data_IF_143660350340
#
_entry.id   IF_143660350340
#
_cell.length_a   1.000
_cell.length_b   1.000
_cell.length_c   1.000
_cell.angle_alpha   90.00
_cell.angle_beta   90.00
_cell.angle_gamma   90.00
#
_symmetry.space_group_name_H-M   'P 1'
#
loop_
_entity.id
_entity.type
_entity.pdbx_description
1 polymer ?
#
# COMPACT_ATOMS: atom_id res chain seq x y z
N UNK A 1 5.02 -28.24 -26.49
CA UNK A 1 6.69 -26.93 -26.58
C UNK A 1 6.76 -27.45 -25.07
N UNK A 2 8.15 -27.52 -24.64
CA UNK A 2 7.73 -27.33 -23.17
C UNK A 2 8.83 -26.03 -22.74
N UNK A 3 8.11 -25.47 -21.94
CA UNK A 3 8.49 -23.91 -21.71
C UNK A 3 9.29 -24.26 -20.08
N UNK A 4 10.25 -23.43 -20.22
CA UNK A 4 11.04 -23.12 -19.38
C UNK A 4 10.94 -21.56 -18.79
N UNK A 5 11.01 -21.49 -17.34
CA UNK A 5 11.22 -20.31 -16.67
C UNK A 5 11.56 -19.12 -17.16
N UNK A 6 11.77 -18.82 -17.81
CA UNK A 6 12.43 -17.38 -18.84
C UNK A 6 11.35 -17.33 -19.92
N UNK A 7 10.36 -18.29 -20.38
CA UNK A 7 8.77 -17.94 -20.76
C UNK A 7 7.56 -17.69 -20.25
N UNK A 8 8.15 -17.88 -18.82
CA UNK A 8 6.82 -16.80 -17.81
C UNK A 8 6.77 -15.47 -17.71
N UNK A 9 5.82 -15.03 -18.15
CA UNK A 9 5.50 -13.51 -17.52
C UNK A 9 6.02 -12.66 -16.49
N UNK A 10 6.65 -11.84 -17.03
CA UNK A 10 7.09 -10.92 -15.55
C UNK A 10 6.02 -11.07 -14.13
N UNK A 11 6.07 -11.58 -13.43
CA UNK A 11 7.56 -11.44 -12.55
C UNK A 11 7.91 -12.66 -12.56
N UNK A 12 7.51 -13.70 -13.23
CA UNK A 12 7.40 -15.17 -12.92
C UNK A 12 8.52 -15.94 -13.77
N UNK A 13 9.18 -14.66 -14.09
CA UNK A 13 10.58 -15.17 -15.06
C UNK A 13 11.60 -14.94 -14.16
N UNK A 14 11.31 -14.06 -13.34
CA UNK A 14 12.82 -13.48 -12.40
C UNK A 14 13.43 -14.40 -11.16
N UNK A 15 14.58 -14.67 -11.02
CA UNK A 15 15.26 -15.35 -9.88
C UNK A 15 14.80 -15.24 -8.77
N UNK A 16 13.98 -16.33 -8.48
CA UNK A 16 13.48 -16.18 -6.79
C UNK A 16 14.33 -16.78 -5.43
N UNK A 17 15.64 -16.77 -5.91
CA UNK A 17 16.74 -17.21 -4.74
C UNK A 17 16.92 -16.71 -3.68
N UNK A 18 16.62 -15.21 -3.83
CA UNK A 18 16.10 -14.49 -2.35
C UNK A 18 14.77 -14.82 -1.47
N UNK A 19 13.74 -14.46 -2.81
CA UNK A 19 12.43 -14.50 -2.27
C UNK A 19 11.86 -15.83 -1.19
N UNK A 20 11.99 -17.08 -1.89
CA UNK A 20 11.63 -17.99 -1.72
C UNK A 20 12.51 -18.86 -1.00
N UNK A 21 12.52 -19.76 -0.12
CA UNK A 21 13.93 -19.91 1.10
C UNK A 21 13.41 -21.35 1.49
N UNK A 22 12.19 -21.58 1.52
CA UNK A 22 11.37 -22.76 2.09
C UNK A 22 10.88 -23.59 1.73
N UNK A 23 11.37 -24.16 0.46
CA UNK A 23 11.31 -25.16 -0.95
C UNK A 23 12.63 -26.31 -0.13
N UNK A 24 11.90 -27.51 0.03
CA UNK A 24 12.17 -28.74 0.43
C UNK A 24 13.75 -29.00 -0.78
N UNK A 25 14.94 -28.98 -0.21
CA UNK A 25 16.54 -29.02 -0.77
C UNK A 25 17.24 -29.31 0.48
N UNK A 26 18.01 -30.64 0.12
CA UNK A 26 19.27 -30.95 0.76
C UNK A 26 20.15 -30.64 0.58
N UNK A 27 20.68 -30.50 -1.01
CA UNK A 27 22.10 -29.58 -1.23
C UNK A 27 21.59 -28.04 -1.50
N UNK A 28 22.26 -27.58 -1.73
CA UNK A 28 22.07 -25.68 -1.98
C UNK A 28 21.93 -25.35 -3.58
N UNK A 29 22.54 -26.15 -4.12
CA UNK A 29 22.53 -26.42 -6.02
C UNK A 29 21.04 -26.99 -6.00
N UNK A 30 20.46 -27.99 -5.73
CA UNK A 30 19.70 -28.63 -5.54
C UNK A 30 18.32 -27.55 -5.36
N UNK A 31 18.18 -27.27 -4.58
CA UNK A 31 17.09 -26.25 -3.89
C UNK A 31 17.13 -24.40 -4.48
N UNK A 32 18.20 -24.34 -5.02
CA UNK A 32 18.37 -23.54 -5.69
C UNK A 32 17.72 -23.55 -7.11
N UNK A 33 17.65 -24.81 -7.58
CA UNK A 33 17.63 -25.59 -9.24
C UNK A 33 15.74 -25.72 -8.93
N UNK A 34 15.35 -25.91 -7.84
CA UNK A 34 14.40 -26.52 -7.72
C UNK A 34 13.10 -24.86 -7.46
N UNK A 35 13.39 -23.54 -6.77
CA UNK A 35 13.26 -22.34 -6.52
C UNK A 35 12.89 -21.79 -7.58
N UNK A 36 13.76 -21.87 -8.79
CA UNK A 36 13.87 -21.34 -9.99
C UNK A 36 12.98 -22.59 -11.42
N UNK A 37 12.52 -22.79 -10.42
CA UNK A 37 11.56 -23.72 -11.66
C UNK A 37 10.13 -23.53 -11.82
N UNK A 38 9.95 -23.68 -13.25
CA UNK A 38 8.85 -23.38 -13.38
C UNK A 38 7.41 -24.10 -12.49
N UNK A 39 7.96 -24.99 -11.79
CA UNK A 39 7.12 -25.69 -10.84
C UNK A 39 6.59 -25.06 -9.66
N UNK A 40 7.47 -24.25 -9.07
CA UNK A 40 7.61 -23.12 -8.00
C UNK A 40 6.60 -22.08 -8.73
N UNK A 41 7.17 -21.35 -9.78
CA UNK A 41 6.20 -20.48 -10.54
C UNK A 41 4.86 -20.36 -10.30
N UNK A 42 4.78 -21.74 -10.95
CA UNK A 42 2.91 -21.82 -10.91
C UNK A 42 2.56 -22.17 -10.11
N UNK A 43 3.08 -22.56 -9.09
CA UNK A 43 2.32 -22.59 -7.47
C UNK A 43 2.29 -21.62 -6.88
N UNK A 44 3.25 -20.57 -7.59
CA UNK A 44 2.80 -18.82 -6.97
C UNK A 44 2.17 -18.11 -7.90
N UNK A 45 2.21 -18.75 -8.84
CA UNK A 45 0.87 -17.98 -9.69
C UNK A 45 -0.39 -18.57 -9.16
N UNK A 46 -1.13 -20.09 -9.23
CA UNK A 46 -2.06 -20.26 -8.75
C UNK A 46 -1.75 -19.59 -7.27
N UNK A 47 -1.33 -19.45 -6.73
CA UNK A 47 -1.57 -18.76 -5.54
C UNK A 47 -2.09 -17.36 -5.55
N UNK A 48 -1.55 -16.06 -6.40
CA UNK A 48 -1.73 -14.94 -6.37
C UNK A 48 -3.06 -15.07 -7.16
N UNK A 49 -3.52 -16.12 -8.26
CA UNK A 49 -4.64 -15.89 -8.99
C UNK A 49 -5.98 -15.96 -8.16
N UNK A 50 -5.82 -17.01 -6.24
CA UNK A 50 -6.47 -17.14 -5.39
C UNK A 50 -6.71 -16.01 -4.82
N UNK A 51 -5.45 -15.29 -4.57
CA UNK A 51 -5.69 -14.09 -3.76
C UNK A 51 -6.56 -12.97 -4.53
N UNK A 52 -6.48 -12.95 -6.09
CA UNK A 52 -6.98 -12.06 -6.76
C UNK A 52 -8.42 -11.94 -7.02
N UNK A 53 -8.74 -13.69 -6.66
CA UNK A 53 -10.00 -13.80 -7.42
C UNK A 53 -11.27 -13.59 -5.86
N UNK A 54 -10.55 -13.47 -4.47
CA UNK A 54 -10.80 -13.67 -2.92
C UNK A 54 -10.86 -12.24 -2.95
N UNK A 55 -9.73 -11.29 -2.76
CA UNK A 55 -9.43 -10.15 -2.86
C UNK A 55 -10.12 -9.37 -3.62
N UNK A 56 -10.19 -8.86 -5.08
CA UNK A 56 -10.32 -8.56 -6.32
C UNK A 56 -11.91 -8.21 -6.25
N UNK A 57 -12.32 -6.44 -6.49
CA UNK A 57 -13.28 -6.20 -6.61
C UNK A 57 -14.42 -6.74 -7.25
N UNK A 58 -14.47 -7.36 -8.10
CA UNK A 58 -15.37 -7.73 -9.48
C UNK A 58 -16.16 -8.66 -9.12
N UNK A 59 -16.81 -8.85 -8.24
CA UNK A 59 -17.76 -10.11 -8.29
C UNK A 59 -19.38 -9.10 -7.48
N UNK A 60 -19.61 -8.57 -8.38
CA UNK A 60 -21.55 -8.03 -8.52
C UNK A 60 -21.75 -9.62 -8.28
N UNK A 61 -21.15 -10.44 -9.57
CA UNK A 61 -21.81 -11.71 -9.83
C UNK A 61 -22.32 -12.60 -8.84
N UNK A 62 -20.98 -12.87 -8.06
CA UNK A 62 -21.33 -13.58 -6.68
C UNK A 62 -21.61 -13.12 -5.49
N UNK A 63 -21.61 -11.75 -5.23
CA UNK A 63 -22.84 -10.92 -4.38
C UNK A 63 -23.81 -11.02 -4.93
N UNK A 64 -24.41 -10.95 -6.26
CA UNK A 64 -25.66 -10.76 -6.48
C UNK A 64 -26.00 -12.58 -6.36
N UNK A 65 -25.59 -13.81 -6.75
CA UNK A 65 -25.88 -14.95 -6.34
C UNK A 65 -26.18 -15.52 -5.26
N UNK A 66 -25.02 -14.69 -4.35
CA UNK A 66 -25.16 -14.90 -2.77
C UNK A 66 -26.83 -14.63 -2.07
N UNK A 67 -27.00 -13.10 -2.53
CA UNK A 67 -27.75 -12.43 -2.49
C UNK A 67 -29.37 -13.13 -2.85
N UNK A 68 -29.00 -13.80 -3.83
CA UNK A 68 -30.26 -14.52 -4.63
C UNK A 68 -30.51 -15.52 -3.62
N UNK A 69 -29.50 -16.65 -3.05
CA UNK A 69 -29.09 -17.56 -2.11
C UNK A 69 -29.87 -17.64 -0.43
N UNK A 70 -29.58 -16.50 -0.09
CA UNK A 70 -29.91 -15.98 1.06
C UNK A 70 -28.86 -15.90 2.20
N UNK A 71 -27.58 -17.05 1.80
CA UNK A 71 -26.19 -17.53 2.39
C UNK A 71 -25.36 -16.96 2.02
N UNK A 72 -25.08 -15.97 2.79
CA UNK A 72 -23.39 -15.26 3.03
C UNK A 72 -22.77 -16.49 2.90
N UNK A 73 -21.65 -16.41 1.81
CA UNK A 73 -20.79 -17.37 1.57
C UNK A 73 -19.46 -17.11 3.11
N UNK A 74 -19.66 -18.31 4.07
CA UNK A 74 -18.78 -18.40 4.94
C UNK A 74 -17.47 -17.82 4.77
N UNK A 75 -17.04 -17.13 5.26
CA UNK A 75 -15.38 -16.08 5.25
C UNK A 75 -14.88 -16.64 6.49
N UNK A 76 -13.43 -17.02 6.12
CA UNK A 76 -12.87 -17.83 7.45
C UNK A 76 -11.11 -17.18 7.36
N UNK A 77 -11.14 -15.91 6.78
CA UNK A 77 -9.96 -15.36 6.59
C UNK A 77 -9.17 -16.00 4.90
N UNK A 78 -7.99 -16.91 5.37
CA UNK A 78 -7.07 -17.24 4.29
C UNK A 78 -7.35 -18.57 4.01
N UNK A 79 -8.73 -19.13 4.72
CA UNK A 79 -9.19 -20.33 4.02
C UNK A 79 -9.09 -20.97 2.50
N UNK A 80 -8.99 -20.30 1.78
CA UNK A 80 -9.50 -19.91 0.18
C UNK A 80 -7.82 -20.08 -0.40
N UNK A 81 -6.88 -19.65 0.26
CA UNK A 81 -5.54 -20.50 0.20
C UNK A 81 -5.04 -22.06 0.56
N UNK A 82 -6.54 -23.10 0.53
CA UNK A 82 -5.78 -24.14 1.52
C UNK A 82 -5.08 -24.89 0.47
N UNK A 83 -4.48 -26.15 0.46
CA UNK A 83 -4.16 -27.04 -0.45
C UNK A 83 -5.16 -27.81 -1.42
N UNK A 84 -5.98 -28.19 -1.04
CA UNK A 84 -7.12 -28.32 -2.03
C UNK A 84 -7.41 -27.76 -2.82
N UNK A 85 -7.45 -25.97 -2.60
CA UNK A 85 -7.52 -24.68 -3.58
C UNK A 85 -6.42 -24.69 -4.72
N UNK A 86 -5.34 -24.78 -4.06
CA UNK A 86 -4.21 -24.37 -4.67
C UNK A 86 -4.04 -25.67 -5.98
N UNK A 87 -4.30 -26.75 -5.76
CA UNK A 87 -4.23 -28.06 -6.36
C UNK A 87 -5.35 -28.21 -7.64
N UNK A 88 -6.60 -27.69 -6.92
CA UNK A 88 -7.68 -27.20 -8.28
C UNK A 88 -7.16 -26.07 -9.23
N UNK A 89 -6.88 -24.82 -8.52
CA UNK A 89 -6.01 -23.73 -9.38
C UNK A 89 -4.89 -24.41 -10.56
N UNK A 90 -4.25 -24.90 -10.07
CA UNK A 90 -2.99 -26.08 -10.45
C UNK A 90 -3.12 -26.57 -11.84
N UNK A 91 -4.02 -27.18 -11.75
CA UNK A 91 -5.42 -27.65 -12.80
C UNK A 91 -5.63 -27.20 -13.97
N UNK A 92 -5.88 -25.94 -13.89
CA UNK A 92 -6.66 -24.94 -14.56
C UNK A 92 -5.56 -23.59 -14.93
N UNK A 93 -4.28 -23.67 -14.46
CA UNK A 93 -3.26 -22.58 -14.95
C UNK A 93 -3.15 -22.56 -16.79
N UNK A 94 -3.15 -21.17 -17.28
CA UNK A 94 -3.01 -21.43 -18.47
C UNK A 94 -1.33 -21.74 -19.25
N UNK A 95 -0.99 -21.80 -20.22
CA UNK A 95 0.60 -21.58 -20.26
C UNK A 95 1.07 -20.32 -20.64
N UNK A 96 2.51 -20.45 -20.65
CA UNK A 96 3.02 -21.08 -19.85
C UNK A 96 3.27 -21.71 -19.05
N UNK A 97 2.56 -21.96 -17.78
CA UNK A 97 2.23 -21.86 -16.68
C UNK A 97 2.17 -23.69 -16.46
N UNK A 98 3.05 -24.60 -15.64
CA UNK A 98 2.35 -25.90 -15.58
C UNK A 98 0.90 -26.30 -15.24
N UNK A 99 0.41 -27.54 -15.54
CA UNK A 99 -0.73 -27.82 -15.05
C UNK A 99 -0.38 -29.08 -14.47
N UNK A 100 -0.80 -29.40 -13.62
CA UNK A 100 -0.42 -30.71 -12.75
C UNK A 100 -1.83 -31.00 -11.57
N UNK A 101 -2.18 -32.15 -11.93
CA UNK A 101 -3.08 -32.58 -11.13
C UNK A 101 -2.27 -33.38 -9.78
N UNK A 102 -3.54 -33.27 -8.60
CA UNK A 102 -3.58 -33.83 -7.47
C UNK A 102 -2.37 -33.30 -6.76
N UNK A 103 -2.27 -33.25 -5.19
CA UNK A 103 -1.48 -32.67 -4.34
C UNK A 103 -0.28 -33.25 -4.29
N UNK A 104 0.32 -34.38 -4.86
CA UNK A 104 1.85 -35.04 -4.44
C UNK A 104 2.57 -34.55 -5.02
N UNK A 105 2.69 -33.30 -5.89
CA UNK A 105 3.50 -32.61 -6.56
C UNK A 105 3.93 -31.13 -5.57
N UNK A 106 2.99 -30.93 -4.74
CA UNK A 106 2.81 -29.70 -3.88
C UNK A 106 4.08 -30.04 -2.31
N UNK A 107 3.47 -31.40 -2.07
CA UNK A 107 4.42 -31.87 -1.07
C UNK A 107 5.89 -32.41 -1.63
N UNK A 108 5.82 -32.60 -2.43
CA UNK A 108 7.45 -32.79 -2.70
C UNK A 108 8.55 -31.44 -3.13
N UNK A 109 7.38 -30.07 -3.07
CA UNK A 109 8.29 -28.94 -2.53
C UNK A 109 8.26 -28.52 -1.80
N UNK A 110 7.32 -27.99 -0.53
CA UNK A 110 7.30 -27.39 0.35
C UNK A 110 6.85 -28.68 1.72
N UNK A 111 7.55 -28.69 3.01
CA UNK A 111 7.62 -29.35 4.23
C UNK A 111 6.05 -29.37 4.71
N UNK A 112 5.71 -28.23 4.90
CA UNK A 112 4.69 -27.72 5.31
C UNK A 112 3.47 -26.83 4.60
N UNK A 113 1.95 -26.41 4.81
CA UNK A 113 1.20 -25.46 3.96
C UNK A 113 1.84 -24.77 4.78
N UNK A 114 2.24 -23.99 5.74
CA UNK A 114 3.14 -22.96 6.09
C UNK A 114 4.09 -21.97 5.42
N UNK A 115 5.18 -23.02 5.40
CA UNK A 115 6.35 -22.72 4.35
C UNK A 115 5.88 -22.35 3.23
N UNK A 116 4.91 -23.20 2.45
CA UNK A 116 4.48 -22.34 1.14
C UNK A 116 3.50 -21.12 1.25
N UNK A 117 3.15 -20.95 2.47
CA UNK A 117 2.42 -19.81 2.58
C UNK A 117 3.25 -18.10 2.59
N UNK A 118 4.31 -18.89 3.59
CA UNK A 118 5.73 -17.75 3.80
C UNK A 118 6.07 -17.58 2.39
N UNK A 119 6.45 -18.28 1.46
CA UNK A 119 7.44 -18.73 0.92
C UNK A 119 6.40 -17.41 -0.42
N UNK A 120 4.89 -17.29 -0.69
CA UNK A 120 3.93 -17.35 -1.47
C UNK A 120 3.75 -15.28 -1.03
N UNK A 121 3.98 -15.51 0.47
CA UNK A 121 3.97 -13.74 0.63
C UNK A 121 4.74 -12.99 0.62
N UNK A 122 6.04 -13.88 0.90
CA UNK A 122 7.74 -13.03 0.47
C UNK A 122 7.45 -12.63 -1.37
N UNK A 123 7.48 -13.69 -1.97
CA UNK A 123 6.76 -13.58 -3.54
C UNK A 123 6.04 -12.34 -3.61
N UNK A 124 4.60 -12.30 -3.10
CA UNK A 124 3.77 -10.87 -3.26
C UNK A 124 3.97 -9.99 -3.09
N UNK A 125 4.81 -9.91 -1.96
CA UNK A 125 5.30 -8.79 -1.05
C UNK A 125 6.24 -8.18 -1.74
N UNK A 126 7.38 -8.69 -2.44
CA UNK A 126 8.51 -8.37 -3.24
C UNK A 126 8.60 -7.34 -4.20
N UNK A 127 9.26 -6.20 -3.96
CA UNK A 127 9.39 -4.83 -4.77
C UNK A 127 8.86 -4.88 -6.31
N UNK A 128 9.09 -6.38 -6.95
CA UNK A 128 9.39 -6.79 -8.14
C UNK A 128 8.17 -7.05 -8.42
N UNK A 129 7.07 -6.87 -7.73
CA UNK A 129 5.17 -6.24 -8.14
C UNK A 129 4.45 -5.26 -8.05
N UNK A 130 5.59 -4.64 -7.26
CA UNK A 130 5.69 -3.52 -7.12
C UNK A 130 5.91 -2.49 -8.07
N UNK A 131 6.72 -2.78 -8.89
CA UNK A 131 7.14 -1.90 -9.84
C UNK A 131 6.01 -0.99 -10.73
N UNK A 132 6.34 0.65 -10.61
CA UNK A 132 5.16 1.59 -10.73
C UNK A 132 4.97 1.13 -12.70
N UNK A 133 6.33 1.28 -13.02
CA UNK A 133 6.64 0.82 -14.38
C UNK A 133 5.48 -0.33 -15.17
N UNK A 134 5.30 -1.25 -14.68
CA UNK A 134 4.47 -2.03 -15.23
C UNK A 134 3.02 -2.28 -14.63
N UNK A 135 3.01 -1.95 -13.73
CA UNK A 135 1.36 -2.14 -13.00
C UNK A 135 0.56 -0.18 -12.67
N UNK A 136 1.36 0.80 -12.96
CA UNK A 136 0.89 1.88 -12.19
C UNK A 136 0.21 2.46 -14.06
N UNK A 137 -1.12 2.82 -13.95
CA UNK A 137 -1.77 3.58 -14.78
C UNK A 137 -1.20 4.75 -15.09
N UNK A 138 -1.39 5.51 -16.37
CA UNK A 138 -0.77 6.59 -16.67
C UNK A 138 -0.74 7.49 -15.80
N UNK A 139 -2.01 7.92 -15.26
CA UNK A 139 -2.19 8.27 -14.34
C UNK A 139 -1.38 8.52 -12.99
N UNK A 140 -0.96 7.79 -12.35
CA UNK A 140 0.02 7.37 -11.62
C UNK A 140 1.55 7.69 -11.86
N UNK A 141 1.84 7.82 -13.43
CA UNK A 141 3.24 8.04 -13.36
C UNK A 141 3.90 9.20 -12.97
N UNK A 142 3.44 10.20 -12.61
CA UNK A 142 3.73 11.15 -11.98
C UNK A 142 4.25 12.32 -13.01
N UNK A 143 4.98 12.18 -14.38
CA UNK A 143 5.32 13.49 -14.87
C UNK A 143 4.20 14.33 -15.30
N UNK A 144 2.96 14.07 -15.13
CA UNK A 144 2.13 15.35 -15.63
C UNK A 144 1.93 16.27 -14.27
N UNK A 145 2.07 15.64 -13.28
CA UNK A 145 1.96 16.30 -11.84
C UNK A 145 2.75 17.51 -11.53
N UNK A 146 4.12 17.39 -12.28
CA UNK A 146 5.47 18.78 -12.41
C UNK A 146 4.70 19.62 -13.59
N UNK A 147 3.76 19.37 -14.52
CA UNK A 147 4.11 20.33 -15.91
C UNK A 147 2.20 20.80 -15.53
N UNK A 148 1.52 20.81 -15.22
CA UNK A 148 0.14 20.95 -14.96
C UNK A 148 0.03 22.66 -14.41
N UNK A 149 -1.11 23.23 -14.53
CA UNK A 149 -1.17 24.55 -14.74
C UNK A 149 -1.39 25.14 -12.99
N UNK A 150 -2.21 24.23 -12.39
CA UNK A 150 -2.78 24.03 -10.67
C UNK A 150 -2.14 22.88 -10.22
N UNK A 151 -1.48 22.88 -9.08
CA UNK A 151 -1.10 22.34 -8.55
C UNK A 151 -1.71 21.64 -7.67
N UNK A 152 -3.25 22.13 -6.84
CA UNK A 152 -4.30 22.15 -6.68
C UNK A 152 -4.87 21.10 -6.95
N UNK A 153 -5.66 20.99 -7.82
CA UNK A 153 -6.17 20.27 -8.67
C UNK A 153 -5.77 19.29 -9.19
N UNK A 154 -4.50 19.09 -9.55
CA UNK A 154 -3.47 18.11 -9.78
C UNK A 154 -3.66 17.36 -8.14
N UNK A 155 -3.50 17.46 -7.28
CA UNK A 155 -2.93 16.89 -5.79
C UNK A 155 -4.56 16.36 -5.87
N UNK A 156 -5.52 17.08 -5.69
CA UNK A 156 -6.45 16.19 -5.63
C UNK A 156 -7.16 15.07 -6.62
N UNK A 157 -6.91 15.49 -7.94
CA UNK A 157 -7.19 14.41 -8.58
C UNK A 157 -6.40 12.86 -8.11
N UNK A 158 -4.88 13.56 -8.24
CA UNK A 158 -4.37 12.26 -8.12
C UNK A 158 -3.97 11.09 -6.90
N UNK A 159 -4.58 12.25 -5.57
CA UNK A 159 -5.41 11.31 -4.32
C UNK A 159 -6.28 10.52 -4.76
N UNK A 160 -7.53 11.15 -5.42
CA UNK A 160 -8.54 10.54 -5.72
C UNK A 160 -7.93 9.27 -6.17
N UNK A 161 -7.71 9.57 -7.51
CA UNK A 161 -7.00 7.71 -8.27
C UNK A 161 -6.67 6.98 -7.81
N UNK A 162 -5.44 7.58 -6.69
CA UNK A 162 -4.21 6.71 -5.87
C UNK A 162 -5.34 5.90 -4.66
N UNK A 163 -6.38 6.41 -3.95
CA UNK A 163 -7.34 5.96 -3.33
C UNK A 163 -8.29 5.21 -3.96
N UNK A 164 -8.61 5.23 -4.75
CA UNK A 164 -9.57 4.43 -5.91
C UNK A 164 -8.57 3.51 -5.98
N UNK A 165 -7.69 2.97 -6.71
CA UNK A 165 -7.13 2.08 -6.91
C UNK A 165 -6.31 1.31 -5.55
N UNK A 166 -5.68 1.73 -4.55
CA UNK A 166 -5.51 1.00 -3.59
C UNK A 166 -7.08 0.99 -2.27
N UNK A 167 -7.74 1.24 -2.75
CA UNK A 167 -9.35 0.24 -2.47
C UNK A 167 -9.54 -0.72 -3.37
N UNK A 168 -9.09 -0.98 -4.66
CA UNK A 168 -9.49 -1.85 -5.33
C UNK A 168 -8.59 -2.80 -5.50
N UNK A 169 -7.31 -2.55 -5.14
CA UNK A 169 -6.06 -3.69 -4.98
C UNK A 169 -6.42 -4.86 -3.84
N UNK A 170 -6.40 -6.50 -4.37
CA UNK A 170 -6.51 -7.44 -3.92
C UNK A 170 -5.24 -7.44 -2.19
N UNK A 171 -4.25 -6.96 -2.83
CA UNK A 171 -2.63 -6.85 -2.55
C UNK A 171 -2.62 -6.11 -0.92
N UNK A 172 -3.87 -4.94 -1.38
CA UNK A 172 -3.55 -3.99 -0.04
C UNK A 172 -4.86 -4.52 1.03
N UNK A 173 -6.28 -5.43 0.79
CA UNK A 173 -6.57 -6.35 1.37
C UNK A 173 -5.98 -7.36 1.91
N UNK A 174 -5.39 -8.10 1.75
CA UNK A 174 -4.52 -9.03 1.92
C UNK A 174 -3.17 -8.60 2.68
N UNK A 175 -2.55 -7.68 2.89
CA UNK A 175 -1.73 -6.68 3.33
C UNK A 175 -2.27 -6.41 5.02
N UNK A 176 -3.57 -6.02 4.61
CA UNK A 176 -4.33 -5.86 5.94
C UNK A 176 -4.76 -6.84 6.80
N UNK A 177 -4.94 -7.75 6.64
CA UNK A 177 -5.05 -9.25 6.90
C UNK A 177 -3.87 -10.08 7.43
N UNK A 178 -3.15 -9.69 7.00
CA UNK A 178 -1.42 -10.10 7.29
C UNK A 178 -1.14 -9.16 8.32
N UNK A 179 -1.20 -7.63 8.46
CA UNK A 179 -1.19 -6.94 9.45
C UNK A 179 -1.99 -7.33 10.81
N UNK A 180 -2.94 -7.67 10.37
CA UNK A 180 -4.02 -7.87 11.39
C UNK A 180 -3.50 -9.49 12.07
N UNK A 181 -2.84 -10.31 11.69
CA UNK A 181 -2.78 -11.40 12.22
C UNK A 181 -1.02 -11.17 12.44
N UNK A 182 -0.15 -10.40 12.29
CA UNK A 182 1.45 -10.59 12.27
C UNK A 182 1.48 -11.04 13.32
N UNK A 183 1.53 -10.84 14.46
CA UNK A 183 1.81 -11.73 16.01
C UNK A 183 1.93 -12.98 15.79
N UNK A 184 1.48 -13.77 15.01
CA UNK A 184 1.02 -15.08 14.74
C UNK A 184 2.12 -16.03 13.61
N UNK A 185 3.50 -15.21 13.31
CA UNK A 185 4.47 -15.20 12.13
C UNK A 185 5.03 -14.81 12.17
N UNK A 186 6.43 -14.63 12.89
CA UNK A 186 7.25 -13.87 12.43
C UNK A 186 7.82 -13.48 11.06
N UNK A 187 7.77 -14.19 10.19
CA UNK A 187 7.77 -14.20 8.79
C UNK A 187 6.84 -13.11 7.81
N UNK A 188 6.25 -12.95 8.29
CA UNK A 188 5.24 -11.65 7.87
C UNK A 188 5.42 -10.47 8.46
N UNK A 189 5.95 -10.17 9.33
CA UNK A 189 6.54 -8.60 10.09
C UNK A 189 8.03 -8.29 8.99
N UNK A 190 8.50 -9.39 8.69
CA UNK A 190 9.39 -9.16 7.87
C UNK A 190 9.36 -9.05 6.65
N UNK A 191 8.59 -9.50 6.16
CA UNK A 191 7.89 -9.27 4.22
C UNK A 191 6.97 -7.66 4.51
N UNK A 192 6.15 -7.89 5.18
CA UNK A 192 5.70 -6.33 5.13
C UNK A 192 6.19 -5.09 5.59
N UNK A 193 8.02 -5.25 6.14
CA UNK A 193 8.53 -4.13 6.42
C UNK A 193 9.65 -4.29 5.20
N UNK A 194 9.89 -5.30 4.47
CA UNK A 194 10.87 -5.10 3.00
C UNK A 194 9.29 -4.18 2.16
N UNK A 195 8.62 -4.86 1.81
CA UNK A 195 7.41 -4.36 0.99
C UNK A 195 7.71 -2.83 1.48
N UNK A 196 7.19 -2.04 2.57
CA UNK A 196 7.48 -0.54 2.76
C UNK A 196 8.29 -0.01 2.21
N UNK A 197 9.45 -0.53 2.45
CA UNK A 197 11.03 -0.08 2.61
C UNK A 197 10.95 -0.02 0.48
N UNK A 198 10.49 -1.17 -0.16
CA UNK A 198 11.16 -1.60 -1.39
C UNK A 198 10.03 -0.60 -1.97
N UNK A 199 9.01 -0.48 -1.44
CA UNK A 199 7.78 0.21 -2.39
C UNK A 199 7.92 1.55 -2.62
N UNK A 200 8.27 2.34 -1.11
CA UNK A 200 8.25 3.50 -1.48
C UNK A 200 9.80 4.70 -1.82
N UNK A 201 10.34 3.83 -2.35
CA UNK A 201 11.90 4.53 -2.40
C UNK A 201 11.73 5.20 -4.27
N UNK A 202 11.21 4.41 -5.08
CA UNK A 202 10.47 5.21 -6.16
C UNK A 202 9.35 6.28 -5.92
N UNK A 203 8.82 6.78 -5.13
CA UNK A 203 7.77 7.23 -4.81
C UNK A 203 8.60 9.06 -4.18
N UNK A 204 9.87 7.83 -3.19
CA UNK A 204 10.51 9.46 -2.94
C UNK A 204 11.31 10.32 -4.05
N UNK A 205 11.65 9.56 -5.37
CA UNK A 205 12.20 10.26 -6.27
C UNK A 205 11.35 10.88 -7.05
N UNK A 206 10.15 10.85 -7.56
CA UNK A 206 8.98 11.20 -7.76
C UNK A 206 8.78 12.92 -6.87
N UNK A 207 8.10 12.49 -5.83
CA UNK A 207 8.51 13.41 -4.67
C UNK A 207 9.19 14.77 -5.11
N UNK A 208 10.53 13.98 -4.36
CA UNK A 208 11.65 15.23 -5.27
C UNK A 208 11.30 15.92 -6.39
N UNK A 209 12.01 14.95 -7.33
CA UNK A 209 11.40 16.10 -8.36
C UNK A 209 10.44 16.78 -8.90
N UNK A 210 8.92 16.37 -8.20
CA UNK A 210 7.94 17.40 -8.34
C UNK A 210 7.97 18.39 -7.65
N UNK A 211 8.77 18.01 -6.22
CA UNK A 211 8.42 19.44 -4.94
C UNK A 211 9.77 20.60 -5.75
N UNK A 212 10.96 19.84 -6.43
CA UNK A 212 11.69 20.87 -7.14
C UNK A 212 10.65 21.65 -8.11
N UNK A 213 10.52 20.75 -9.37
CA UNK A 213 9.66 21.25 -10.35
C UNK A 213 8.47 22.57 -10.05
N UNK A 214 8.36 22.19 -8.96
CA UNK A 214 6.93 23.75 -8.46
C UNK A 214 7.81 24.49 -7.69
N UNK A 215 8.81 24.59 -7.55
CA UNK A 215 9.67 25.95 -7.38
C UNK A 215 9.24 25.58 -5.20
N UNK A 216 9.18 24.57 -4.70
CA UNK A 216 9.50 24.18 -3.52
C UNK A 216 10.54 23.38 -2.64
N UNK A 217 10.96 23.40 -1.94
CA UNK A 217 11.74 22.72 -0.90
C UNK A 217 10.95 22.36 0.66
N UNK A 218 11.60 21.35 1.24
CA UNK A 218 10.97 20.75 1.82
C UNK A 218 11.32 21.49 3.53
N UNK A 219 10.81 21.74 4.27
CA UNK A 219 10.82 22.99 5.38
C UNK A 219 12.00 22.44 6.29
N UNK A 220 12.69 22.92 7.17
CA UNK A 220 13.56 22.59 7.71
C UNK A 220 13.03 21.72 8.97
N UNK A 221 13.98 20.74 9.14
CA UNK A 221 13.63 19.22 10.03
C UNK A 221 13.40 18.18 9.56
N UNK A 222 12.32 18.72 8.50
CA UNK A 222 11.84 17.65 7.85
C UNK A 222 12.70 16.80 6.71
N UNK A 223 12.57 15.50 6.29
CA UNK A 223 13.15 14.65 5.79
C UNK A 223 12.32 14.13 4.46
N UNK A 224 12.71 13.59 3.31
CA UNK A 224 11.90 13.25 2.49
C UNK A 224 11.41 11.74 2.49
N UNK A 225 11.60 10.70 3.44
CA UNK A 225 11.49 10.05 4.03
C UNK A 225 10.31 9.69 5.05
N UNK A 226 10.19 11.22 5.86
CA UNK A 226 9.09 11.59 7.11
C UNK A 226 8.26 12.28 5.86
N UNK A 227 8.09 12.44 4.49
CA UNK A 227 7.26 13.41 3.73
C UNK A 227 6.70 12.07 3.28
N UNK A 228 7.19 11.23 2.45
CA UNK A 228 7.37 10.65 2.18
C UNK A 228 6.30 8.75 2.71
N UNK A 229 6.15 8.81 3.68
CA UNK A 229 5.69 8.17 5.29
C UNK A 229 4.41 8.67 5.65
N UNK A 230 4.28 9.64 6.10
CA UNK A 230 3.33 10.87 6.11
C UNK A 230 2.00 10.57 4.51
N UNK A 231 2.48 10.44 3.94
CA UNK A 231 1.64 10.56 2.40
C UNK A 231 1.33 9.07 2.37
N UNK A 232 2.03 8.21 2.45
CA UNK A 232 1.60 7.15 2.54
C UNK A 232 0.45 6.57 4.04
N UNK A 233 0.48 7.17 4.80
CA UNK A 233 -0.36 6.50 6.37
C UNK A 233 -1.24 7.64 6.08
N UNK A 234 -1.58 8.33 5.94
CA UNK A 234 -2.72 9.01 5.30
C UNK A 234 -3.13 8.61 4.62
N UNK A 235 -2.93 8.40 2.79
CA UNK A 235 -3.60 7.87 1.89
C UNK A 235 -4.15 6.34 2.23
N UNK A 236 -3.52 5.53 2.92
CA UNK A 236 -3.55 4.26 3.59
C UNK A 236 -4.47 4.21 4.74
N UNK A 237 -4.56 5.28 5.67
CA UNK A 237 -5.52 5.29 6.34
C UNK A 237 -6.96 5.81 6.05
N UNK A 238 -7.25 6.63 4.99
CA UNK A 238 -8.09 7.15 4.38
C UNK A 238 -8.39 6.03 3.39
N UNK A 239 -7.72 4.95 2.71
CA UNK A 239 -9.02 3.61 2.56
C UNK A 239 -8.93 2.35 3.08
N UNK A 240 -8.56 2.26 4.52
CA UNK A 240 -8.93 1.15 5.23
C UNK A 240 -10.52 2.21 6.11
N UNK A 241 -10.65 3.52 6.01
CA UNK A 241 -11.47 3.96 6.61
C UNK A 241 -12.86 4.01 5.11
N UNK A 242 -12.65 4.33 4.03
CA UNK A 242 -13.18 4.05 2.85
C UNK A 242 -13.57 2.53 2.65
N UNK A 243 -12.83 1.09 3.03
CA UNK A 243 -12.98 0.01 2.83
C UNK A 243 -13.69 -0.16 3.74
N UNK A 244 -13.72 0.07 5.39
CA UNK A 244 -14.39 -0.22 6.27
C UNK A 244 -16.08 0.79 6.50
N UNK A 245 -16.30 1.62 5.57
CA UNK A 245 -17.30 2.66 6.01
C UNK A 245 -17.42 3.28 4.21
N UNK A 246 -17.81 2.68 3.57
CA UNK A 246 -18.06 3.25 1.76
C UNK A 246 -19.06 4.66 2.35
N UNK A 247 -19.73 4.34 2.79
CA UNK A 247 -20.79 5.80 3.31
C UNK A 247 -20.44 7.16 4.44
N UNK A 248 -18.83 6.78 4.79
CA UNK A 248 -18.38 7.92 5.67
C UNK A 248 -17.96 9.03 4.38
N UNK A 249 -18.06 9.13 3.17
CA UNK A 249 -18.04 10.64 1.93
C UNK A 249 -16.34 10.54 2.03
N UNK A 250 -15.36 10.03 2.46
CA UNK A 250 -13.79 9.50 2.20
C UNK A 250 -13.50 10.18 0.41
N UNK A 251 -14.32 9.90 -0.28
CA UNK A 251 -14.05 9.60 -1.95
C UNK A 251 -14.79 11.30 -2.32
N UNK A 252 -15.85 11.73 -1.51
CA UNK A 252 -16.92 12.67 -1.84
C UNK A 252 -17.38 12.05 -3.48
N UNK A 253 -17.99 13.23 -3.99
CA UNK A 253 -18.45 12.79 -5.35
C UNK A 253 -17.34 12.98 -6.11
N UNK A 254 -16.49 13.50 -6.19
CA UNK A 254 -15.29 13.47 -7.17
C UNK A 254 -13.97 14.33 -6.70
N UNK A 255 -13.11 14.27 -7.53
CA UNK A 255 -11.57 15.14 -6.88
C UNK A 255 -11.61 16.21 -5.77
N UNK A 256 -12.43 17.40 -6.39
CA UNK A 256 -11.79 18.08 -5.42
C UNK A 256 -12.63 18.06 -3.76
N UNK A 257 -13.98 17.09 -3.60
CA UNK A 257 -14.26 16.83 -2.66
C UNK A 257 -13.58 15.50 -2.03
N UNK A 258 -12.95 15.01 -2.17
CA UNK A 258 -12.06 13.75 -1.24
C UNK A 258 -11.30 14.49 -0.26
N UNK A 259 -11.59 13.76 0.77
CA UNK A 259 -10.94 13.78 2.43
C UNK A 259 -9.84 13.91 2.41
N UNK A 260 -8.88 12.68 1.14
CA UNK A 260 -7.50 12.38 1.37
C UNK A 260 -6.55 13.47 0.36
N UNK A 261 -7.22 14.08 -0.36
CA UNK A 261 -6.64 15.36 -1.16
C UNK A 261 -6.83 16.50 -0.36
N UNK A 262 -7.82 16.86 0.91
CA UNK A 262 -7.50 17.64 1.92
C UNK A 262 -6.22 17.73 2.36
N UNK A 263 -6.50 16.47 2.85
CA UNK A 263 -5.41 15.93 3.95
C UNK A 263 -3.50 16.41 3.84
N UNK A 264 -3.84 15.75 2.35
CA UNK A 264 -2.69 15.61 1.13
C UNK A 264 -2.43 17.43 1.17
N UNK A 265 -3.00 18.05 0.69
CA UNK A 265 -2.74 19.47 0.49
C UNK A 265 -2.46 20.22 1.89
N UNK A 266 -2.82 19.64 3.11
CA UNK A 266 -2.68 20.60 4.48
C UNK A 266 -1.05 19.84 4.83
N UNK A 267 -0.57 18.63 4.56
CA UNK A 267 0.76 18.11 4.63
C UNK A 267 1.48 19.24 3.59
N UNK A 268 1.36 19.45 2.31
CA UNK A 268 2.04 19.98 1.33
C UNK A 268 2.13 21.54 2.08
N UNK A 269 1.19 22.13 2.46
CA UNK A 269 1.19 23.46 3.53
C UNK A 269 1.83 23.59 4.51
N UNK A 270 1.72 22.39 5.15
CA UNK A 270 2.97 22.53 6.63
C UNK A 270 4.80 22.04 6.24
N UNK A 271 4.70 21.35 5.05
CA UNK A 271 5.96 20.12 5.13
C UNK A 271 6.63 21.08 4.04
N UNK A 272 6.44 21.81 3.19
CA UNK A 272 6.83 22.67 1.94
C UNK A 272 6.88 24.15 2.30
N UNK A 273 8.04 24.49 1.59
CA UNK A 273 8.20 25.77 1.38
C UNK A 273 8.70 26.67 0.10
N UNK A 274 8.48 27.94 -0.41
CA UNK A 274 9.16 28.28 -1.52
C UNK A 274 10.45 28.60 -1.69
N UNK A 275 10.86 27.96 -3.11
CA UNK A 275 12.37 28.33 -2.80
C UNK A 275 12.86 29.84 -2.80
N UNK A 276 13.75 30.16 -1.63
CA UNK A 276 13.97 31.63 -1.71
C UNK A 276 13.14 32.65 -0.41
N UNK A 277 12.48 31.67 0.12
CA UNK A 277 11.67 32.35 1.42
C UNK A 277 11.92 31.56 2.33
N UNK A 278 12.65 30.78 2.59
CA UNK A 278 13.24 30.01 3.77
C UNK A 278 13.17 30.66 5.02
N UNK A 279 11.78 30.19 5.36
CA UNK A 279 11.90 30.86 6.98
C UNK A 279 13.05 30.25 8.01
N UNK A 280 13.50 28.99 7.96
CA UNK A 280 14.54 28.70 8.85
C UNK A 280 14.01 27.77 10.05
N UNK A 281 12.59 27.63 10.38
CA UNK A 281 12.08 27.49 11.00
C UNK A 281 11.12 26.13 10.81
N UNK A 282 11.61 25.36 11.47
CA UNK A 282 10.79 23.58 11.89
C UNK A 282 9.30 23.85 11.95
N UNK A 283 8.50 22.82 11.76
CA UNK A 283 7.45 22.86 11.65
C UNK A 283 6.70 23.06 12.97
N UNK A 284 7.36 22.57 14.11
CA UNK A 284 7.31 23.34 15.69
C UNK A 284 7.16 24.51 15.83
N UNK A 285 7.96 24.92 15.71
CA UNK A 285 8.32 26.61 15.90
C UNK A 285 7.18 27.52 14.99
N UNK A 286 6.93 26.62 13.64
CA UNK A 286 5.66 27.86 13.25
C UNK A 286 4.46 27.59 13.42
N UNK A 287 3.98 26.28 13.88
CA UNK A 287 2.92 26.07 14.60
C UNK A 287 2.81 26.43 15.77
N UNK A 288 3.96 26.82 16.71
CA UNK A 288 4.08 27.04 18.00
C UNK A 288 4.04 29.07 17.94
N UNK A 289 4.81 29.88 17.07
CA UNK A 289 4.50 31.33 16.48
C UNK A 289 2.85 31.33 16.47
N UNK A 290 2.13 30.55 15.83
CA UNK A 290 0.87 30.47 14.97
C UNK A 290 -0.30 30.35 16.46
N UNK A 291 0.14 29.35 16.97
CA UNK A 291 -0.58 28.76 18.54
C UNK A 291 -0.38 29.92 19.66
N UNK A 292 0.59 30.85 19.86
CA UNK A 292 1.10 31.30 20.62
C UNK A 292 0.05 33.03 20.25
N UNK A 293 0.25 33.27 19.36
CA UNK A 293 -0.61 34.99 18.71
C UNK A 293 -1.86 34.29 18.86
N UNK A 294 -2.18 33.01 18.68
CA UNK A 294 -4.17 32.76 18.55
C UNK A 294 -4.39 32.71 20.04
N UNK A 295 -3.38 32.56 20.87
CA UNK A 295 -4.07 32.66 22.55
C UNK A 295 -4.58 34.02 22.84
N UNK A 296 -6.25 34.33 23.68
CA UNK A 296 -6.70 34.90 24.00
C UNK A 296 -5.97 36.01 24.96
N UNK A 297 -5.40 36.88 24.88
CA UNK A 297 -4.61 37.81 25.83
C UNK A 297 -5.70 37.30 27.44
N UNK A 298 -5.09 36.88 28.26
CA UNK A 298 -5.41 36.48 29.54
C UNK A 298 -5.58 38.28 29.74
N UNK A 299 -7.12 38.07 30.02
CA UNK A 299 -7.61 39.93 30.77
C UNK A 299 -6.81 39.52 31.96
N UNK A 300 -6.06 41.04 31.50
CA UNK A 300 -5.21 41.56 32.84
C UNK A 300 -7.03 42.52 32.91
N UNK A 301 -7.27 41.67 34.09
CA UNK A 301 -8.45 42.71 34.89
C UNK A 301 -7.20 43.58 35.80
N UNK A 302 -7.18 44.31 35.44
CA UNK A 302 -6.75 45.49 36.08
C UNK A 302 -7.85 46.57 36.95
N UNK A 303 -8.16 45.32 37.61
CA UNK A 303 -9.51 45.72 38.77
C UNK A 303 -8.63 47.32 39.16
N UNK A 304 -8.83 48.10 38.96
CA UNK A 304 -9.00 49.86 39.21
C UNK A 304 -9.95 49.43 40.20
N UNK A 305 -10.23 48.85 41.87
CA UNK A 305 -10.65 49.63 42.68
C UNK A 305 -10.33 51.01 42.50
N UNK A 306 -10.94 51.65 42.15
CA UNK A 306 -11.60 53.38 42.47
C UNK A 306 -12.32 53.26 43.78
N UNK A 307 -11.07 53.82 44.13
CA UNK A 307 -11.26 55.17 44.84
C UNK A 307 -12.31 55.87 45.44
N UNK A 308 -12.86 55.23 46.61
CA UNK A 308 -14.07 55.95 47.02
C UNK A 308 -13.60 57.04 48.41
N UNK A 309 -13.37 57.93 48.01
CA UNK A 309 -13.38 59.04 48.62
C UNK A 309 -14.21 59.79 48.90
N UNK A 310 -14.86 59.30 50.05
CA UNK A 310 -15.98 60.55 50.45
C UNK A 310 -15.70 61.61 51.96
N UNK A 311 -15.59 62.63 52.01
CA UNK A 311 -15.31 63.49 52.78
C UNK A 311 -16.40 63.48 53.97
N UNK A 312 -15.95 64.28 55.02
CA UNK A 312 -17.35 64.53 55.95
C UNK A 312 -18.02 64.22 56.92
#
# INVERSE_FOLDING_TARGET
>A
MTYGKKDLPFPYDQDFSGIVTRVKGVREATRVALINSPKVASYLKAGANLIEQHFGGDEPAAAAAAAESGRKPYWSGIRFLSERALSREMENLEPPFLRQKGDGPYRSTWACHDDYLNDLLAFIFHDMNYDPQYNAEIETRGSWVSTDASFVDVVDRATYHELQTICRMPLFRLQLLMVATAHRNDGIHDAISSNYEGALDPWKKIYESTIAARGFQLREGITLDQFTNMLAAITEGFAIRNLGDPSAGVLGDGPPDNLAGMAVLAILNSYLEPVGTTSGTTLRESFGDISDRARPTDGTDDGTDDDCGGPT
#
